data_IF_709815736029
#
_entry.id   IF_709815736029
#
_cell.length_a   1.000
_cell.length_b   1.000
_cell.length_c   1.000
_cell.angle_alpha   90.00
_cell.angle_beta   90.00
_cell.angle_gamma   90.00
#
_symmetry.space_group_name_H-M   'P 1'
#
loop_
_entity.id
_entity.type
_entity.pdbx_description
1 polymer ?
#
# COMPACT_ATOMS: atom_id res chain seq x y z
N UNK A 1 -4.98 -7.44 10.63
CA UNK A 1 -4.00 -8.21 9.75
C UNK A 1 -2.66 -8.31 9.86
N UNK A 2 -1.76 -9.07 10.09
CA UNK A 2 -0.57 -9.19 9.92
C UNK A 2 0.06 -9.44 8.63
N UNK A 3 0.86 -8.82 7.62
CA UNK A 3 1.53 -8.54 6.29
C UNK A 3 2.82 -9.79 7.19
N UNK A 4 2.46 -10.64 5.77
CA UNK A 4 3.48 -12.08 5.52
C UNK A 4 4.81 -11.45 5.59
N UNK A 5 6.06 -11.61 5.80
CA UNK A 5 7.32 -11.05 5.59
C UNK A 5 7.45 -11.67 3.70
N UNK A 6 8.50 -10.71 3.15
CA UNK A 6 8.58 -11.56 1.65
C UNK A 6 8.98 -12.64 1.50
N UNK A 7 8.87 -13.19 0.37
CA UNK A 7 9.17 -15.07 0.55
C UNK A 7 10.38 -14.94 -0.90
N UNK A 8 10.60 -13.76 -0.95
CA UNK A 8 12.22 -13.41 -1.67
C UNK A 8 13.09 -12.83 -1.14
N UNK A 9 14.25 -12.33 -1.78
CA UNK A 9 15.44 -11.16 -1.28
C UNK A 9 15.25 -10.31 -1.40
N UNK A 10 14.00 -9.57 -0.30
CA UNK A 10 14.22 -8.21 -0.78
C UNK A 10 13.21 -8.25 0.88
N UNK A 11 13.48 -6.13 1.47
CA UNK A 11 13.11 -6.04 2.45
C UNK A 11 11.31 -5.57 2.26
N UNK A 12 10.30 -5.82 3.80
CA UNK A 12 9.14 -5.42 3.29
C UNK A 12 9.07 -3.24 2.95
N UNK A 13 9.81 -2.93 4.02
CA UNK A 13 10.45 -1.50 4.44
C UNK A 13 11.52 -1.34 4.26
N UNK A 14 12.29 -0.29 4.22
CA UNK A 14 12.98 0.52 4.22
C UNK A 14 12.81 1.92 4.99
N UNK A 15 13.80 2.42 6.39
CA UNK A 15 13.41 3.98 6.49
C UNK A 15 14.91 4.53 6.37
N UNK A 16 14.66 5.63 5.70
CA UNK A 16 15.58 6.65 5.52
C UNK A 16 15.17 8.57 6.02
N UNK A 17 15.58 8.77 6.61
CA UNK A 17 15.34 10.18 6.62
C UNK A 17 13.78 10.51 7.28
N UNK A 18 13.20 9.62 8.03
CA UNK A 18 11.72 9.20 8.47
C UNK A 18 11.07 9.29 7.60
N UNK A 19 11.40 8.73 6.38
CA UNK A 19 10.50 8.28 4.95
C UNK A 19 10.52 6.52 5.26
N UNK A 20 9.39 6.57 4.80
CA UNK A 20 9.22 4.63 4.67
C UNK A 20 8.97 4.55 3.31
N UNK A 21 10.07 3.59 3.07
CA UNK A 21 9.74 3.14 1.34
C UNK A 21 9.38 1.43 1.62
N UNK A 22 8.38 1.52 0.90
CA UNK A 22 7.43 -0.03 1.57
C UNK A 22 7.80 -0.35 0.15
N UNK A 23 7.82 -1.93 0.34
CA UNK A 23 8.04 -3.31 -0.71
C UNK A 23 6.97 -3.02 -1.29
N UNK A 24 6.16 -3.50 -2.89
CA UNK A 24 4.82 -3.77 -3.67
C UNK A 24 4.13 -5.05 -2.31
N UNK A 25 2.68 -4.59 -2.41
CA UNK A 25 1.83 -5.54 -1.41
C UNK A 25 0.75 -6.06 -2.11
N UNK A 26 0.55 -7.39 -2.18
CA UNK A 26 -0.52 -8.05 -3.12
C UNK A 26 -1.31 -8.50 -1.97
N UNK A 27 -2.55 -8.68 -2.23
CA UNK A 27 -3.96 -9.03 -1.70
C UNK A 27 -3.74 -10.79 -0.72
N UNK A 28 -2.35 -10.96 -0.14
CA UNK A 28 -2.20 -11.96 0.33
C UNK A 28 -3.23 -12.45 1.77
N UNK A 29 -3.84 -13.44 1.47
CA UNK A 29 -4.30 -13.85 2.56
C UNK A 29 -4.22 -14.91 3.11
N UNK A 30 -3.44 -15.27 4.18
CA UNK A 30 -3.06 -16.72 4.99
C UNK A 30 -1.51 -16.89 3.38
N UNK A 31 -0.91 -15.89 3.80
CA UNK A 31 -0.07 -16.23 2.67
C UNK A 31 -0.13 -16.31 1.25
N UNK A 32 -1.25 -16.38 0.79
CA UNK A 32 -1.88 -16.61 -0.12
C UNK A 32 -2.29 -15.29 -1.13
N UNK A 33 -2.88 -14.74 -2.79
CA UNK A 33 -3.23 -14.17 -3.19
C UNK A 33 -4.81 -15.30 -3.68
N UNK A 34 -5.58 -15.03 -3.28
CA UNK A 34 -7.24 -16.15 -3.55
C UNK A 34 -6.63 -16.44 -4.84
N UNK A 35 -7.34 -14.84 -5.82
CA UNK A 35 -8.23 -14.88 -6.82
C UNK A 35 -6.98 -14.31 -8.11
N UNK A 36 -6.63 -15.54 -8.85
CA UNK A 36 -5.56 -14.93 -9.68
C UNK A 36 -5.47 -14.55 -10.92
N UNK A 37 -5.10 -13.92 -11.86
CA UNK A 37 -5.32 -13.66 -13.42
C UNK A 37 -5.50 -11.86 -13.46
N UNK A 38 -6.05 -11.19 -14.66
CA UNK A 38 -6.42 -10.08 -15.54
C UNK A 38 -7.38 -9.47 -15.06
N UNK A 39 -7.58 -8.23 -14.35
CA UNK A 39 -9.39 -7.71 -14.32
C UNK A 39 -9.36 -7.75 -15.76
N UNK A 40 -10.80 -7.92 -15.92
CA UNK A 40 -11.73 -7.91 -16.66
C UNK A 40 -11.66 -9.32 -17.91
N UNK A 41 -10.61 -10.10 -17.50
CA UNK A 41 -10.32 -11.15 -18.06
C UNK A 41 -10.65 -12.44 -16.83
N UNK A 42 -9.63 -13.02 -16.20
CA UNK A 42 -9.98 -13.75 -14.70
C UNK A 42 -10.74 -13.30 -13.58
N UNK A 43 -10.72 -12.34 -13.55
CA UNK A 43 -11.09 -11.26 -12.77
C UNK A 43 -12.21 -10.22 -12.18
N UNK A 44 -12.80 -10.40 -11.55
CA UNK A 44 -14.14 -8.77 -11.94
C UNK A 44 -13.74 -7.84 -11.06
N UNK A 45 -13.58 -6.44 -12.25
CA UNK A 45 -13.57 -5.21 -11.34
C UNK A 45 -14.23 -5.11 -9.78
N UNK A 46 -15.30 -5.64 -9.39
CA UNK A 46 -15.03 -5.87 -8.07
C UNK A 46 -14.18 -6.81 -7.05
N UNK A 47 -14.01 -7.93 -8.00
CA UNK A 47 -12.38 -8.57 -6.98
C UNK A 47 -11.29 -8.30 -6.83
N UNK A 48 -11.64 -7.33 -7.68
CA UNK A 48 -9.73 -6.41 -7.72
C UNK A 48 -10.59 -5.10 -6.86
N UNK A 49 -11.29 -4.61 -6.82
CA UNK A 49 -11.65 -3.54 -5.61
C UNK A 49 -11.31 -4.46 -4.11
N UNK A 50 -11.94 -5.34 -3.48
CA UNK A 50 -11.50 -5.94 -2.79
C UNK A 50 -10.22 -6.56 -2.64
N UNK A 51 -9.50 -6.99 -3.46
CA UNK A 51 -7.69 -6.59 -3.66
C UNK A 51 -7.28 -5.74 -3.19
N UNK A 52 -7.41 -4.59 -3.92
CA UNK A 52 -7.00 -3.36 -3.85
C UNK A 52 -7.24 -3.09 -2.05
N UNK A 53 -8.27 -3.00 -1.30
CA UNK A 53 -8.22 -3.05 0.18
C UNK A 53 -7.68 -3.78 0.81
N UNK A 54 -7.74 -4.81 0.40
CA UNK A 54 -6.29 -5.71 1.51
C UNK A 54 -5.22 -5.36 1.17
N UNK A 55 -4.38 -4.86 -0.23
CA UNK A 55 -3.14 -4.56 -0.50
C UNK A 55 -3.07 -2.94 0.71
N UNK A 56 -3.96 -1.78 0.42
CA UNK A 56 -3.94 -0.84 1.03
C UNK A 56 -3.76 -1.18 2.85
N UNK A 57 -4.65 -2.17 3.16
CA UNK A 57 -4.38 -3.03 4.69
C UNK A 57 -3.13 -3.30 5.19
N UNK A 58 -2.61 -4.22 4.22
CA UNK A 58 -1.10 -4.42 4.63
C UNK A 58 0.14 -3.43 4.24
N UNK A 59 -0.52 -2.56 3.24
CA UNK A 59 0.66 -1.44 3.51
C UNK A 59 0.53 -0.64 4.66
N UNK A 60 -0.76 -0.26 4.89
CA UNK A 60 -0.80 0.20 6.31
C UNK A 60 -0.52 -0.15 7.39
N UNK A 61 -0.94 -2.09 7.48
CA UNK A 61 -0.28 -2.52 9.03
C UNK A 61 1.28 -2.52 8.48
N UNK A 62 2.30 -2.72 7.69
CA UNK A 62 3.76 -2.35 7.88
C UNK A 62 3.92 -0.75 7.90
N UNK A 63 3.19 -0.25 7.71
CA UNK A 63 3.80 1.37 8.42
C UNK A 63 3.72 1.60 9.81
N UNK A 64 2.44 0.97 10.34
CA UNK A 64 2.42 0.79 11.64
C UNK A 64 3.77 0.29 12.56
N UNK A 65 4.02 -1.06 11.69
CA UNK A 65 5.01 -1.68 12.33
C UNK A 65 6.29 -0.59 12.42
N UNK A 66 6.63 -0.39 11.25
CA UNK A 66 7.61 0.76 10.80
C UNK A 66 7.93 1.93 11.95
N UNK A 67 6.63 2.34 12.05
CA UNK A 67 6.45 3.37 13.23
C UNK A 67 6.98 3.50 14.56
N UNK A 68 5.51 2.08 14.79
CA UNK A 68 6.24 1.74 16.23
C UNK A 68 7.99 1.05 16.76
N UNK A 69 8.48 0.82 15.71
CA UNK A 69 9.80 0.45 16.12
C UNK A 69 10.96 1.84 15.82
N UNK A 70 10.16 2.46 15.73
CA UNK A 70 11.08 3.91 15.31
C UNK A 70 10.60 4.86 16.60
N UNK A 71 9.53 4.67 17.63
CA UNK A 71 9.00 5.17 18.35
C UNK A 71 8.31 6.22 17.68
N UNK A 72 7.54 6.54 16.55
CA UNK A 72 7.44 7.15 15.41
C UNK A 72 5.53 6.87 15.18
N UNK A 73 4.79 8.02 14.64
CA UNK A 73 3.88 7.65 14.53
C UNK A 73 3.66 8.14 12.87
N UNK A 74 2.85 7.44 12.33
CA UNK A 74 2.37 7.53 10.66
C UNK A 74 2.26 9.10 10.73
N UNK A 75 2.44 9.75 10.07
CA UNK A 75 2.56 10.90 9.22
C UNK A 75 1.76 11.73 8.16
N UNK A 76 2.21 11.11 7.01
CA UNK A 76 1.47 11.04 5.89
C UNK A 76 1.80 10.50 4.84
N UNK A 77 0.92 10.52 3.42
CA UNK A 77 1.38 9.55 2.62
C UNK A 77 1.98 10.15 1.70
N UNK A 78 3.22 10.28 1.31
CA UNK A 78 3.90 10.96 0.60
C UNK A 78 3.48 10.70 -1.35
N UNK A 79 3.53 9.29 -1.38
CA UNK A 79 3.05 9.16 -2.65
C UNK A 79 2.68 7.73 -2.39
N UNK A 80 1.66 7.30 -3.94
CA UNK A 80 1.11 5.73 -4.25
C UNK A 80 0.95 5.27 -5.41
N UNK A 81 1.49 4.39 -5.65
CA UNK A 81 1.48 3.37 -7.08
C UNK A 81 0.65 2.45 -6.98
N UNK A 82 -0.30 2.54 -7.79
CA UNK A 82 -1.52 1.31 -7.96
C UNK A 82 -1.13 0.47 -9.90
N UNK A 83 -0.46 -0.29 -9.38
CA UNK A 83 -0.65 -1.90 -10.49
C UNK A 83 -1.84 -2.71 -10.48
N UNK A 84 -2.29 -2.09 -11.89
CA UNK A 84 -3.17 -3.14 -12.37
C UNK A 84 -3.50 -4.24 -13.30
N UNK A 85 -3.08 -5.60 -13.00
CA UNK A 85 -3.23 -6.45 -14.24
C UNK A 85 -4.42 -6.47 -14.98
N UNK A 86 -4.24 -5.78 -16.87
CA UNK A 86 -5.33 -6.16 -17.32
C UNK A 86 -5.22 -5.85 -18.67
N UNK A 87 -5.71 -6.00 -19.62
CA UNK A 87 -5.06 -5.81 -21.04
C UNK A 87 -5.65 -4.20 -21.77
N UNK A 88 -5.29 -3.67 -22.60
CA UNK A 88 -5.34 -2.34 -23.07
C UNK A 88 -6.21 -2.09 -22.89
N UNK A 89 -7.61 -2.74 -23.11
CA UNK A 89 -8.70 -2.56 -23.31
C UNK A 89 -9.71 -1.61 -21.98
N UNK A 90 -9.21 -1.83 -20.66
CA UNK A 90 -9.68 -1.50 -19.62
C UNK A 90 -9.53 -0.23 -18.88
N UNK A 91 -10.31 0.37 -19.40
CA UNK A 91 -10.20 1.98 -19.38
C UNK A 91 -10.53 2.66 -17.43
N UNK A 92 -10.47 1.45 -16.98
CA UNK A 92 -10.91 1.84 -15.27
C UNK A 92 -10.29 1.88 -14.34
N UNK A 93 -8.64 1.91 -14.72
CA UNK A 93 -7.81 1.65 -13.86
C UNK A 93 -7.06 2.80 -12.45
N UNK A 94 -8.01 3.92 -13.05
CA UNK A 94 -7.76 5.07 -12.24
C UNK A 94 -9.08 4.81 -10.98
N UNK A 95 -10.29 4.46 -11.87
CA UNK A 95 -11.61 4.50 -10.41
C UNK A 95 -11.19 3.33 -9.91
N UNK A 96 -10.59 2.23 -10.01
CA UNK A 96 -10.24 0.79 -9.20
C UNK A 96 -8.75 1.51 -8.21
N UNK A 97 -8.32 2.59 -8.39
CA UNK A 97 -7.49 2.68 -7.87
C UNK A 97 -7.64 3.45 -6.42
N UNK A 98 -8.64 4.66 -6.97
CA UNK A 98 -9.48 5.33 -5.92
C UNK A 98 -9.67 4.19 -4.69
N UNK A 99 -10.49 3.39 -4.93
CA UNK A 99 -10.48 2.60 -3.48
C UNK A 99 -9.09 2.61 -2.89
N UNK A 100 -8.03 2.39 -3.12
CA UNK A 100 -6.56 2.85 -2.29
C UNK A 100 -6.24 4.11 -1.77
N UNK A 101 -6.53 4.85 -2.28
CA UNK A 101 -6.52 6.31 -2.29
C UNK A 101 -7.56 6.73 -0.94
N UNK A 102 -9.01 6.24 -1.12
CA UNK A 102 -10.12 6.45 -0.09
C UNK A 102 -9.44 5.95 1.26
N UNK A 103 -8.65 4.54 1.06
CA UNK A 103 -8.42 4.26 2.07
C UNK A 103 -7.44 4.55 2.88
N UNK A 104 -6.64 5.50 2.38
CA UNK A 104 -5.74 6.33 3.08
C UNK A 104 -6.06 7.22 4.13
N UNK A 105 -7.20 7.96 3.05
CA UNK A 105 -7.46 9.42 3.69
C UNK A 105 -8.40 9.26 4.56
N UNK A 106 -9.45 7.67 4.42
CA UNK A 106 -9.91 7.77 5.43
C UNK A 106 -9.27 7.42 6.99
N UNK A 107 -7.94 6.69 7.10
CA UNK A 107 -7.41 6.55 7.76
C UNK A 107 -6.37 7.78 8.87
N UNK A 108 -5.94 8.58 7.58
CA UNK A 108 -5.09 9.57 8.09
C UNK A 108 -5.52 11.64 7.63
N UNK A 109 -7.18 11.39 7.63
CA UNK A 109 -7.46 12.23 6.84
C UNK A 109 -6.50 13.19 6.00
N UNK A 110 -6.76 14.56 6.26
CA UNK A 110 -5.88 15.22 5.06
C UNK A 110 -4.18 14.65 4.86
N UNK A 111 -3.95 14.32 5.81
CA UNK A 111 -2.25 13.40 5.63
C UNK A 111 -2.30 12.73 4.77
N UNK A 112 -3.42 11.60 4.50
CA UNK A 112 -4.07 10.71 3.81
C UNK A 112 -4.04 10.73 2.54
N UNK A 113 -4.11 12.48 1.93
CA UNK A 113 -3.99 12.75 0.56
C UNK A 113 -2.41 12.52 0.25
N UNK A 114 -2.44 12.25 -1.14
CA UNK A 114 -1.19 12.10 -1.94
C UNK A 114 -1.14 12.27 -3.38
N UNK A 115 -0.31 12.58 -3.80
CA UNK A 115 0.15 12.06 -5.93
C UNK A 115 0.07 10.53 -5.44
N UNK A 116 -0.35 10.47 -6.68
CA UNK A 116 -0.45 9.22 -7.22
C UNK A 116 -0.35 8.68 -8.66
N UNK A 117 0.80 7.46 -9.32
CA UNK A 117 0.76 7.03 -10.26
C UNK A 117 -0.39 5.89 -10.30
N UNK A 118 -1.10 5.04 -11.15
CA UNK A 118 -1.63 4.23 -11.84
C UNK A 118 -1.13 3.61 -13.29
N UNK A 119 -0.90 2.26 -12.88
CA UNK A 119 -0.22 1.54 -13.99
C UNK A 119 -0.84 0.44 -14.39
N UNK A 120 -1.55 0.38 -15.69
CA UNK A 120 -1.95 -1.24 -16.26
C UNK A 120 -0.25 -1.76 -16.69
N UNK A 121 -0.43 -3.42 -16.04
CA UNK A 121 0.45 -3.82 -16.42
C UNK A 121 -0.17 -5.31 -16.76
N UNK A 122 0.62 -5.83 -17.91
CA UNK A 122 0.08 -7.26 -18.25
C UNK A 122 0.48 -7.90 -17.54
N UNK A 123 1.28 -8.60 -16.72
CA UNK A 123 1.28 -9.27 -15.30
C UNK A 123 1.79 -8.89 -14.17
N UNK A 124 1.46 -9.46 -13.14
CA UNK A 124 2.17 -8.70 -11.47
C UNK A 124 2.79 -10.38 -11.36
N UNK A 125 3.53 -10.24 -9.59
CA UNK A 125 3.96 -11.18 -9.18
C UNK A 125 2.82 -12.34 -8.98
N UNK A 126 3.34 -13.67 -8.86
CA UNK A 126 2.47 -14.60 -8.33
C UNK A 126 0.97 -14.35 -9.28
N UNK A 127 0.80 -13.80 -10.41
CA UNK A 127 0.13 -13.69 -11.29
C UNK A 127 -1.42 -12.76 -10.60
N UNK A 128 -1.09 -12.14 -9.91
CA UNK A 128 -1.63 -11.15 -9.03
C UNK A 128 -2.37 -10.31 -9.90
N UNK A 129 -3.92 -9.41 -9.35
CA UNK A 129 -4.40 -8.57 -10.39
C UNK A 129 -4.34 -7.20 -10.11
N UNK A 130 -3.65 -6.85 -8.81
CA UNK A 130 -3.44 -6.01 -8.18
C UNK A 130 -2.04 -6.13 -7.42
N UNK A 131 -1.46 -4.38 -7.26
CA UNK A 131 -0.46 -4.21 -6.72
C UNK A 131 -0.37 -2.67 -5.90
N UNK A 132 0.37 -2.63 -4.57
CA UNK A 132 0.39 -1.57 -4.32
C UNK A 132 1.75 -1.49 -3.88
N UNK A 133 2.44 0.03 -4.16
CA UNK A 133 3.11 0.44 -3.22
C UNK A 133 3.47 1.69 -3.13
N UNK A 134 4.13 2.37 -1.92
CA UNK A 134 4.14 3.83 -1.45
C UNK A 134 5.15 4.12 -0.60
N UNK A 135 5.37 5.24 -0.46
CA UNK A 135 6.15 6.04 0.29
C UNK A 135 5.81 7.03 1.63
N UNK A 136 6.22 7.09 2.62
CA UNK A 136 4.79 7.48 3.94
C UNK A 136 5.93 8.11 4.64
N UNK A 137 5.38 9.36 5.65
CA UNK A 137 6.73 10.09 6.47
C UNK A 137 6.22 9.84 7.75
N UNK A 138 7.10 9.14 8.37
CA UNK A 138 7.17 9.25 9.94
C UNK A 138 7.00 10.54 10.13
N UNK A 139 6.58 10.90 12.08
CA UNK A 139 7.14 11.30 12.86
C UNK A 139 6.97 11.47 14.40
N UNK A 140 8.01 11.98 14.79
CA UNK A 140 8.72 11.14 16.65
C UNK A 140 7.50 11.39 17.56
N UNK A 141 6.76 10.75 17.89
CA UNK A 141 5.49 10.58 19.05
C UNK A 141 5.76 11.66 19.96
N UNK A 142 6.79 12.01 20.10
CA UNK A 142 7.24 13.20 20.97
C UNK A 142 7.83 13.48 22.02
N UNK A 143 9.13 14.04 22.18
CA UNK A 143 10.34 13.98 23.23
C UNK A 143 10.11 14.74 24.14
N UNK A 144 10.20 14.81 25.20
CA UNK A 144 10.21 15.73 26.53
C UNK A 144 11.91 16.01 26.36
N UNK A 145 12.43 17.35 25.93
CA UNK A 145 14.07 17.66 25.98
C UNK A 145 13.60 18.86 26.95
N UNK A 146 14.11 19.32 28.12
CA UNK A 146 14.07 20.15 29.21
C UNK A 146 12.82 20.37 29.16
N UNK A 147 12.04 19.61 29.33
CA UNK A 147 10.25 19.93 29.89
C UNK A 147 9.52 20.37 28.58
N UNK A 148 10.05 20.66 27.72
CA UNK A 148 9.42 20.93 26.06
C UNK A 148 9.24 19.20 25.21
N UNK A 149 7.78 19.59 25.07
CA UNK A 149 7.35 18.83 24.00
C UNK A 149 7.38 18.71 22.72
N UNK A 150 7.97 18.18 21.84
CA UNK A 150 8.52 17.90 20.83
C UNK A 150 7.34 17.28 19.56
#
# INVERSE_FOLDING_TARGET
>A
MEPGKPDFNFLPFKIHNNVVYLAGQLAKENGLVKNLGRVTEQISVLEAERQIKICAQHAFSWLEIAAKANKCHIDSILDLRVYVSCNKEFDGISILADKASEFFIKKLGDNGSHPRSVLAVSRLPQNAPVMIDLRASLKLKWGNINGKFY
#
